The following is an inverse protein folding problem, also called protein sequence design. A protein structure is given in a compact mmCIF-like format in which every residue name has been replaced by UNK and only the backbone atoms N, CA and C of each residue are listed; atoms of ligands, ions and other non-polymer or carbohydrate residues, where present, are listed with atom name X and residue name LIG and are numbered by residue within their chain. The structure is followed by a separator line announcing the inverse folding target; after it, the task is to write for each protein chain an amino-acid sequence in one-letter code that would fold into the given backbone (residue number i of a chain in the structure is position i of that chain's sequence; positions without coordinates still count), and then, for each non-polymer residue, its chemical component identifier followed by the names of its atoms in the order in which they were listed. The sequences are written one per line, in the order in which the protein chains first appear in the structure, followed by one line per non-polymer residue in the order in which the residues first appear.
data_IF_046592933719
#
_entry.id   IF_046592933719
#
_cell.length_a   1.000
_cell.length_b   1.000
_cell.length_c   1.000
_cell.angle_alpha   90.00
_cell.angle_beta   90.00
_cell.angle_gamma   90.00
#
_symmetry.space_group_name_H-M   'P 1'
#
loop_
_entity.id
_entity.type
_entity.pdbx_description
1 polymer ?
#
# COMPACT_ATOMS: atom_id res chain seq x y z
N UNK A 1 -5.74 -7.03 -14.76
CA UNK A 1 -5.26 -5.87 -13.41
C UNK A 1 -6.11 -4.79 -13.18
N UNK A 2 -6.27 -3.77 -12.41
CA UNK A 2 -6.89 -2.88 -12.18
C UNK A 2 -5.99 -1.87 -11.85
N UNK A 3 -5.94 -0.24 -12.68
CA UNK A 3 -4.86 0.14 -11.90
C UNK A 3 -5.60 1.77 -11.17
N UNK A 4 -5.06 1.90 -10.25
CA UNK A 4 -5.39 3.14 -9.40
C UNK A 4 -4.46 4.62 -9.32
N UNK A 5 -4.59 5.28 -10.12
CA UNK A 5 -3.44 6.32 -9.84
C UNK A 5 -3.99 7.93 -8.74
N UNK A 6 -3.25 8.93 -8.51
CA UNK A 6 -4.00 9.99 -7.92
C UNK A 6 -5.33 10.59 -8.60
N UNK A 7 -6.30 11.20 -7.66
CA UNK A 7 -7.45 11.59 -8.03
C UNK A 7 -8.55 10.20 -7.91
N UNK A 8 -8.23 9.13 -8.30
CA UNK A 8 -8.95 8.12 -8.27
C UNK A 8 -9.05 7.65 -7.01
N UNK A 9 -11.14 7.54 -7.13
CA UNK A 9 -11.33 6.75 -5.25
C UNK A 9 -10.77 5.33 -5.48
N UNK A 10 -11.24 5.21 -3.93
CA UNK A 10 -11.06 3.33 -3.44
C UNK A 10 -11.83 2.76 -4.23
N UNK A 11 -11.34 1.86 -4.75
CA UNK A 11 -12.31 0.59 -5.50
C UNK A 11 -13.37 0.02 -3.88
N UNK A 12 -14.65 -0.13 -4.96
CA UNK A 12 -15.54 -0.54 -4.48
C UNK A 12 -15.19 -2.11 -4.31
N UNK A 13 -14.13 -3.03 -4.52
CA UNK A 13 -14.69 -4.00 -4.76
C UNK A 13 -12.61 -4.14 -4.52
N UNK A 14 -11.76 -5.16 -3.91
CA UNK A 14 -10.74 -5.57 -4.12
C UNK A 14 -10.50 -6.97 -3.67
N UNK A 15 -9.78 -7.96 -4.45
CA UNK A 15 -9.10 -9.38 -3.89
C UNK A 15 -7.55 -9.30 -3.38
N UNK A 16 -6.69 -8.74 -4.39
CA UNK A 16 -5.70 -8.67 -3.72
C UNK A 16 -4.99 -7.23 -4.53
N UNK A 17 -4.35 -6.19 -3.67
CA UNK A 17 -3.62 -5.14 -4.01
C UNK A 17 -2.14 -4.82 -3.83
N UNK A 18 -1.63 -4.38 -4.55
CA UNK A 18 0.19 -3.69 -4.55
C UNK A 18 -0.27 -1.84 -4.64
N UNK A 19 0.71 -1.83 -3.86
CA UNK A 19 1.41 -0.22 -3.89
C UNK A 19 2.44 -0.11 -3.83
N UNK A 20 3.09 0.59 -5.42
CA UNK A 20 4.21 0.75 -6.20
C UNK A 20 5.39 2.65 -5.37
N UNK A 21 5.24 1.36 -4.41
CA UNK A 21 6.23 2.52 -3.59
C UNK A 21 7.60 2.97 -3.91
N UNK A 22 8.31 4.29 -4.17
CA UNK A 22 9.82 4.25 -4.55
C UNK A 22 9.24 5.77 -5.02
N UNK A 23 10.99 6.58 -5.42
CA UNK A 23 11.22 7.76 -5.69
C UNK A 23 10.03 7.71 -6.93
N UNK A 24 9.40 9.16 -7.34
CA UNK A 24 8.96 9.23 -8.57
C UNK A 24 9.60 10.84 -9.69
N UNK A 25 9.99 10.53 -10.73
CA UNK A 25 10.20 11.74 -11.29
C UNK A 25 9.45 13.01 -11.21
N UNK A 26 10.70 14.19 -10.79
CA UNK A 26 10.21 15.49 -10.65
C UNK A 26 9.97 16.05 -11.77
N UNK A 27 10.46 15.83 -13.08
CA UNK A 27 10.01 16.10 -14.21
C UNK A 27 10.32 15.48 -15.22
N UNK A 28 10.27 15.79 -16.91
CA UNK A 28 10.08 14.75 -17.84
C UNK A 28 11.70 14.09 -17.96
N UNK A 29 12.48 14.53 -17.48
CA UNK A 29 14.01 14.53 -17.13
C UNK A 29 14.39 12.86 -17.02
N UNK A 30 13.48 12.10 -16.75
CA UNK A 30 13.64 10.71 -16.22
C UNK A 30 11.98 9.77 -16.53
N UNK A 31 12.27 8.77 -17.29
CA UNK A 31 10.81 8.00 -16.80
C UNK A 31 10.43 7.03 -15.49
N UNK A 32 9.06 6.77 -15.32
CA UNK A 32 9.02 6.66 -14.52
C UNK A 32 9.27 5.03 -14.33
N UNK A 33 9.51 4.75 -13.81
CA UNK A 33 10.40 3.19 -13.08
C UNK A 33 8.76 1.99 -12.75
N UNK A 34 7.53 2.84 -12.66
CA UNK A 34 5.92 1.92 -12.17
C UNK A 34 5.72 1.72 -13.59
N UNK A 35 5.89 2.46 -14.77
CA UNK A 35 5.50 1.81 -15.99
C UNK A 35 6.15 0.82 -16.39
N UNK A 36 7.47 0.33 -16.41
CA UNK A 36 8.36 -0.96 -16.19
C UNK A 36 7.42 -2.35 -15.27
N UNK A 37 7.84 -1.59 -14.02
CA UNK A 37 6.69 -2.68 -13.20
C UNK A 37 5.63 -3.10 -13.43
N UNK A 38 4.80 -2.19 -13.90
CA UNK A 38 3.12 -1.99 -14.75
C UNK A 38 3.26 -2.95 -16.12
N UNK A 39 4.31 -3.05 -17.43
CA UNK A 39 4.99 -4.05 -17.89
C UNK A 39 4.80 -5.30 -16.97
N UNK A 40 5.91 -5.57 -16.23
CA UNK A 40 5.92 -6.98 -15.53
C UNK A 40 5.13 -7.48 -14.96
N UNK A 41 3.77 -7.15 -13.96
CA UNK A 41 2.87 -7.32 -13.84
C UNK A 41 1.67 -7.88 -14.66
N UNK A 42 1.86 -7.29 -15.81
CA UNK A 42 0.73 -7.27 -16.86
C UNK A 42 1.26 -8.87 -17.74
N UNK A 43 2.67 -9.04 -17.83
CA UNK A 43 3.49 -10.20 -18.37
C UNK A 43 3.27 -11.20 -17.51
N UNK A 44 3.61 -11.41 -16.13
CA UNK A 44 3.08 -12.25 -14.95
C UNK A 44 1.58 -12.66 -15.01
N UNK A 45 0.79 -12.19 -15.58
CA UNK A 45 -0.79 -11.86 -15.29
C UNK A 45 -1.05 -11.81 -13.81
N UNK A 46 -0.53 -10.56 -13.67
CA UNK A 46 -1.36 -10.47 -12.16
C UNK A 46 -2.66 -9.51 -12.63
N UNK A 47 -3.39 -10.10 -12.03
CA UNK A 47 -5.18 -9.85 -12.13
C UNK A 47 -5.75 -9.19 -11.14
N UNK A 48 -4.76 -8.63 -9.88
CA UNK A 48 -5.03 -7.79 -8.88
C UNK A 48 -5.44 -6.18 -8.95
N UNK A 49 -5.26 -5.37 -8.50
CA UNK A 49 -5.25 -4.12 -8.49
C UNK A 49 -3.64 -3.75 -8.11
N UNK A 50 -3.54 -2.40 -8.34
CA UNK A 50 -2.13 -1.68 -8.25
C UNK A 50 -2.39 -0.26 -8.71
N UNK A 51 -1.89 0.34 -7.20
CA UNK A 51 -2.16 1.46 -6.67
C UNK A 51 -0.88 2.39 -7.31
N UNK A 52 -1.28 3.42 -7.69
CA UNK A 52 0.18 4.06 -8.78
C UNK A 52 0.24 5.65 -7.88
N UNK A 53 0.82 5.73 -7.18
CA UNK A 53 1.63 7.48 -6.60
C UNK A 53 1.97 7.93 -7.92
N UNK A 54 1.20 8.21 -8.70
CA UNK A 54 1.29 9.01 -9.55
C UNK A 54 0.14 9.54 -10.46
N UNK A 55 -0.15 10.92 -11.17
CA UNK A 55 -0.91 11.05 -12.04
C UNK A 55 -0.63 10.11 -13.25
N UNK A 56 -2.59 9.68 -13.48
CA UNK A 56 -2.04 8.77 -14.59
C UNK A 56 -1.61 9.47 -16.09
N UNK A 57 -2.30 10.83 -16.42
CA UNK A 57 -1.38 11.05 -17.02
C UNK A 57 0.07 12.20 -17.00
N UNK A 58 0.92 11.32 -16.26
CA UNK A 58 2.05 11.91 -15.81
C UNK A 58 3.03 12.54 -16.59
N UNK A 59 2.78 14.19 -17.16
CA UNK A 59 3.66 14.77 -18.02
C UNK A 59 4.97 14.93 -17.07
N UNK A 60 5.47 14.98 -15.93
CA UNK A 60 6.36 15.47 -15.27
C UNK A 60 6.34 16.60 -14.28
N UNK A 61 4.83 16.52 -14.24
CA UNK A 61 4.67 18.16 -13.48
C UNK A 61 3.19 17.65 -12.25
N UNK A 62 3.56 17.69 -10.95
CA UNK A 62 2.07 18.02 -10.00
C UNK A 62 1.29 18.88 -9.90
N UNK A 63 1.65 20.20 -10.65
CA UNK A 63 1.05 21.60 -10.72
C UNK A 63 -0.20 21.53 -10.27
N UNK A 64 -0.89 20.93 -10.76
CA UNK A 64 -2.46 20.58 -10.66
C UNK A 64 -3.17 19.66 -9.88
N UNK A 65 -2.22 19.02 -8.99
CA UNK A 65 -2.88 18.37 -7.50
C UNK A 65 -2.91 18.91 -6.20
N UNK A 66 -3.16 19.44 -5.38
CA UNK A 66 -3.35 19.82 -3.93
C UNK A 66 -2.52 18.81 -2.84
N UNK A 67 -1.25 19.08 -2.88
CA UNK A 67 -0.23 18.59 -1.74
C UNK A 67 -0.96 18.09 -0.86
N UNK A 68 -1.63 18.41 0.10
CA UNK A 68 -2.56 17.43 0.90
C UNK A 68 -3.24 16.08 0.34
N UNK A 69 -3.81 16.55 -0.53
CA UNK A 69 -4.59 15.82 -1.23
C UNK A 69 -3.19 14.40 -1.60
N UNK A 70 -2.32 14.75 -2.17
CA UNK A 70 -1.68 13.72 -2.72
C UNK A 70 -0.86 12.93 -0.87
N UNK A 71 -0.49 13.33 -0.15
CA UNK A 71 -0.48 13.19 1.05
C UNK A 71 -1.53 11.99 1.66
N UNK A 72 -2.91 12.49 2.08
CA UNK A 72 -4.10 11.72 2.27
C UNK A 72 -4.51 10.65 1.13
N UNK A 73 -4.06 10.97 -0.18
CA UNK A 73 -3.74 9.61 -0.75
C UNK A 73 -2.99 8.50 -0.78
N UNK A 74 -1.53 9.10 -0.31
CA UNK A 74 -0.38 8.46 -0.30
C UNK A 74 -0.75 7.59 1.17
N UNK A 75 -0.67 8.03 2.04
CA UNK A 75 -0.89 7.66 3.59
C UNK A 75 -2.35 6.44 3.55
N UNK A 76 -3.43 6.82 3.12
CA UNK A 76 -4.62 5.88 3.30
C UNK A 76 -4.21 4.72 2.39
N UNK A 77 -3.92 4.61 1.18
CA UNK A 77 -3.64 3.79 0.20
C UNK A 77 -2.18 2.72 0.62
N UNK A 78 -1.15 3.16 1.25
CA UNK A 78 0.38 2.80 1.89
C UNK A 78 -0.36 1.65 2.90
N UNK A 79 -1.64 2.36 3.90
CA UNK A 79 -2.39 1.34 5.42
C UNK A 79 -3.10 0.35 4.35
N UNK A 80 -4.16 0.45 3.22
CA UNK A 80 -4.97 -0.17 3.18
C UNK A 80 -4.54 -1.47 1.63
N UNK A 81 -3.22 -1.19 1.38
CA UNK A 81 -2.58 -2.66 0.69
C UNK A 81 -2.16 -3.44 0.74
N UNK A 82 -2.50 -4.67 0.20
CA UNK A 82 -1.97 -5.79 0.94
C UNK A 82 -0.68 -5.90 0.68
N UNK A 83 0.38 -5.41 0.05
CA UNK A 83 1.76 -5.46 -0.37
C UNK A 83 2.10 -4.17 -0.48
N UNK A 84 2.97 -3.58 -0.33
CA UNK A 84 3.80 -2.73 -0.59
C UNK A 84 4.96 -3.19 -1.39
N UNK A 85 4.95 -3.12 -2.28
CA UNK A 85 6.75 -3.20 -3.18
C UNK A 85 7.35 -1.59 -3.10
N UNK A 86 8.24 -1.57 -2.85
CA UNK A 86 9.84 -0.99 -2.47
C UNK A 86 10.61 -1.17 -3.69
N UNK A 87 10.57 0.22 -4.58
CA UNK A 87 11.60 -0.01 -5.58
C UNK A 87 12.39 1.37 -5.50
N UNK A 88 13.70 0.83 -5.44
CA UNK A 88 13.99 2.58 -4.74
C UNK A 88 15.18 2.70 -6.07
N UNK A 89 15.03 3.18 -7.50
CA UNK A 89 16.42 3.63 -8.66
C UNK A 89 16.97 4.91 -7.86
N UNK A 90 17.25 5.14 -6.68
CA UNK A 90 17.71 6.11 -6.16
C UNK A 90 19.39 6.43 -7.42
N UNK A 91 19.00 8.24 -7.78
CA UNK A 91 19.96 8.88 -8.27
C UNK A 91 19.57 10.25 -8.14
N UNK A 92 20.52 11.20 -8.76
CA UNK A 92 20.22 12.74 -8.55
C UNK A 92 18.85 13.43 -9.07
N UNK A 93 18.28 12.33 -10.05
CA UNK A 93 16.94 12.67 -10.04
C UNK A 93 15.83 11.87 -9.79
N UNK A 94 16.30 10.86 -8.86
CA UNK A 94 14.79 9.93 -8.24
C UNK A 94 16.06 10.18 -6.79
N UNK A 95 15.66 10.89 -5.90
CA UNK A 95 16.36 10.80 -4.46
C UNK A 95 15.95 10.07 -3.60
N UNK A 96 14.61 9.71 -3.85
CA UNK A 96 14.02 8.95 -3.05
C UNK A 96 13.45 9.44 -1.23
N UNK A 97 13.32 10.28 -1.01
CA UNK A 97 13.54 11.36 0.39
C UNK A 97 12.53 10.62 1.17
N UNK A 98 10.93 10.52 0.55
CA UNK A 98 9.93 10.24 1.57
C UNK A 98 10.26 8.82 1.52
N UNK A 99 10.34 8.41 0.49
CA UNK A 99 10.62 6.77 0.69
C UNK A 99 11.20 6.17 1.43
N UNK A 100 12.29 7.02 2.28
CA UNK A 100 12.81 6.03 3.65
C UNK A 100 11.79 6.47 4.60
N UNK A 101 11.19 7.62 4.69
CA UNK A 101 10.06 7.29 6.06
C UNK A 101 9.35 6.59 5.63
N UNK A 102 8.59 6.54 4.61
CA UNK A 102 7.61 5.66 4.30
C UNK A 102 7.97 4.04 4.53
N UNK A 103 9.51 3.65 3.55
CA UNK A 103 9.68 2.28 4.23
C UNK A 103 9.91 2.47 5.96
N UNK A 104 10.23 3.32 7.00
CA UNK A 104 10.59 2.91 7.75
C UNK A 104 9.63 2.72 8.82
N UNK A 105 8.38 3.09 8.00
CA UNK A 105 7.16 3.09 8.64
C UNK A 105 6.64 1.79 8.87
N UNK A 106 6.97 1.43 7.45
CA UNK A 106 5.85 0.13 7.38
C UNK A 106 7.16 -1.14 7.32
N UNK A 107 8.15 -0.67 7.41
CA UNK A 107 9.73 -2.03 7.59
C UNK A 107 8.87 -3.21 8.71
N UNK A 108 7.82 -2.72 10.04
CA UNK A 108 7.47 -3.93 11.07
C UNK A 108 6.04 -4.45 10.67
N UNK A 109 5.13 -4.03 9.73
CA UNK A 109 3.82 -4.06 8.98
C UNK A 109 3.84 -5.83 8.33
N UNK A 110 5.10 -6.45 7.87
CA UNK A 110 5.16 -7.79 7.42
C UNK A 110 4.38 -7.76 5.94
N UNK A 111 4.11 -6.48 5.55
CA UNK A 111 3.82 -6.47 4.33
C UNK A 111 4.81 -5.57 3.02
N UNK A 112 6.15 -5.55 3.50
CA UNK A 112 6.66 -4.99 2.54
C UNK A 112 7.55 -6.05 1.65
N UNK A 113 7.64 -6.00 0.72
CA UNK A 113 9.08 -6.06 -0.12
C UNK A 113 9.97 -5.48 -0.95
N UNK A 114 11.18 -5.50 -0.92
CA UNK A 114 11.59 -4.05 -1.25
C UNK A 114 12.90 -4.78 -2.09
N UNK A 115 13.62 -3.69 -2.68
CA UNK A 115 14.46 -3.79 -3.97
C UNK A 115 15.41 -2.63 -4.43
N UNK A 116 16.28 -2.24 -4.65
CA UNK A 116 16.98 -1.23 -5.65
C UNK A 116 18.05 -1.82 -6.69
N UNK A 117 18.39 -1.00 -7.53
CA UNK A 117 20.01 -1.53 -8.54
C UNK A 117 20.76 -1.63 -7.20
N UNK A 118 21.54 -2.55 -7.95
CA UNK A 118 22.81 -3.25 -7.27
C UNK A 118 24.15 -1.71 -7.09
N UNK A 119 23.59 -0.48 -7.81
CA UNK A 119 24.55 0.29 -8.16
C UNK A 119 24.30 1.46 -7.54
N UNK A 120 22.63 1.71 -6.95
CA UNK A 120 21.61 2.42 -6.42
C UNK A 120 22.47 3.13 -5.08
N UNK A 121 22.89 4.19 -5.24
CA UNK A 121 24.06 5.23 -4.27
C UNK A 121 22.65 5.00 -2.84
N UNK A 122 23.43 5.25 -1.71
CA UNK A 122 23.12 5.48 -0.28
C UNK A 122 21.77 4.50 0.04
N UNK A 123 21.74 3.22 -0.70
CA UNK A 123 20.61 2.23 -0.23
C UNK A 123 21.14 1.38 1.15
N UNK A 124 22.60 1.29 1.38
CA UNK A 124 23.03 0.24 2.28
C UNK A 124 22.15 0.60 3.77
N UNK A 125 21.74 1.81 4.38
CA UNK A 125 21.22 1.86 5.36
C UNK A 125 19.64 0.66 5.37
N UNK A 126 19.09 0.85 4.10
CA UNK A 126 17.95 0.50 3.87
C UNK A 126 18.10 -1.18 3.67
N UNK A 127 18.98 -1.68 3.33
CA UNK A 127 19.58 -3.50 3.61
C UNK A 127 20.22 -3.66 4.84
N UNK A 128 20.42 -2.69 5.31
CA UNK A 128 20.77 -3.11 6.56
C UNK A 128 19.34 -3.41 7.57
N UNK A 129 18.46 -2.84 7.59
CA UNK A 129 17.50 -2.46 8.33
C UNK A 129 16.45 -3.67 7.60
N UNK A 130 16.54 -4.53 6.40
CA UNK A 130 15.88 -5.41 6.00
C UNK A 130 16.71 -6.34 6.61
N UNK A 131 17.81 -6.29 6.46
CA UNK A 131 18.51 -8.04 7.01
C UNK A 131 18.61 -8.32 8.59
N UNK A 132 18.32 -6.87 9.44
CA UNK A 132 17.77 -7.26 11.14
C UNK A 132 16.22 -7.16 10.76
N UNK A 133 15.55 -7.28 9.83
CA UNK A 133 14.30 -8.65 10.08
C UNK A 133 14.29 -10.18 9.05
N UNK A 134 15.34 -10.21 8.94
CA UNK A 134 15.15 -11.91 7.37
C UNK A 134 14.76 -10.91 5.99
N UNK A 135 14.33 -9.96 5.74
CA UNK A 135 13.83 -9.96 4.83
C UNK A 135 15.01 -9.75 3.73
N UNK A 136 14.20 -10.33 2.39
CA UNK A 136 15.20 -10.15 1.21
C UNK A 136 15.09 -8.97 0.71
N UNK A 137 16.15 -8.61 0.10
CA UNK A 137 16.67 -7.50 -0.55
C UNK A 137 16.94 -7.19 -1.96
N UNK A 138 16.31 -7.03 -2.88
CA UNK A 138 16.51 -7.44 -4.33
C UNK A 138 17.41 -6.52 -5.02
N UNK A 139 17.99 -6.99 -6.16
CA UNK A 139 19.01 -6.18 -6.66
C UNK A 139 18.22 -6.31 -8.41
N UNK A 140 17.03 -6.38 -8.60
CA UNK A 140 16.55 -6.27 -9.64
C UNK A 140 14.91 -6.11 -9.66
N UNK A 141 14.52 -5.17 -10.15
CA UNK A 141 13.01 -4.99 -9.99
C UNK A 141 11.93 -6.31 -10.76
N UNK A 142 12.21 -6.84 -11.41
CA UNK A 142 11.99 -8.37 -11.57
C UNK A 142 12.00 -9.17 -10.35
N UNK A 143 12.99 -9.33 -9.79
CA UNK A 143 12.99 -10.44 -9.00
C UNK A 143 12.03 -9.66 -7.31
N UNK A 144 11.94 -8.59 -7.41
CA UNK A 144 11.28 -7.60 -6.63
C UNK A 144 9.48 -7.99 -6.43
N UNK A 145 9.40 -8.02 -7.67
CA UNK A 145 7.99 -7.99 -7.99
C UNK A 145 7.68 -9.55 -7.98
N UNK A 146 8.57 -10.68 -8.05
CA UNK A 146 8.20 -12.29 -8.46
C UNK A 146 8.11 -12.43 -6.61
N UNK A 147 8.70 -11.69 -5.78
CA UNK A 147 8.63 -11.68 -4.46
C UNK A 147 7.18 -11.47 -4.02
N UNK A 148 7.08 -10.11 -4.75
CA UNK A 148 5.60 -9.55 -3.84
C UNK A 148 4.47 -10.54 -4.57
N UNK A 149 4.44 -11.18 -5.96
CA UNK A 149 3.68 -12.28 -5.80
C UNK A 149 3.16 -12.87 -5.36
N UNK A 150 4.57 -13.76 -4.85
CA UNK A 150 4.50 -14.90 -3.55
C UNK A 150 3.67 -14.24 -2.55
N UNK A 151 4.25 -13.50 -1.98
CA UNK A 151 3.65 -12.75 -0.75
C UNK A 151 2.20 -12.13 -0.49
N UNK A 152 1.64 -11.68 -1.85
CA UNK A 152 0.01 -11.36 -2.03
C UNK A 152 -0.62 -12.74 -1.99
N UNK A 153 0.32 -13.67 -3.00
CA UNK A 153 -0.86 -15.03 -2.98
C UNK A 153 -2.06 -14.66 -3.91
N UNK A 154 -3.40 -15.42 -3.79
CA UNK A 154 -4.38 -15.60 -4.16
C UNK A 154 -5.16 -14.05 -4.14
N UNK A 155 -4.87 -13.75 -2.91
CA UNK A 155 -6.16 -12.61 -2.38
C UNK A 155 -7.53 -13.35 -1.75
N UNK A 156 -8.31 -12.43 -1.03
CA UNK A 156 -9.75 -12.69 -1.53
C UNK A 156 -10.63 -11.31 -1.57
N UNK A 157 -11.87 -11.97 -2.12
CA UNK A 157 -12.44 -10.86 -2.38
C UNK A 157 -12.89 -9.53 -0.95
N UNK A 158 -12.53 -8.67 -1.11
CA UNK A 158 -13.27 -8.05 -0.14
C UNK A 158 -14.45 -6.57 -0.71
N UNK A 159 -15.63 -6.33 -0.54
CA UNK A 159 -16.33 -5.10 -0.88
C UNK A 159 -16.41 -4.20 -0.05
N UNK A 160 -17.09 -2.80 -0.64
CA UNK A 160 -17.54 -2.11 0.22
C UNK A 160 -16.35 -1.81 1.43
N UNK A 161 -16.67 -1.40 2.68
CA UNK A 161 -15.82 -1.26 3.56
C UNK A 161 -14.95 -2.29 3.77
N UNK A 162 -14.86 -3.27 3.44
CA UNK A 162 -13.73 -4.32 3.50
C UNK A 162 -12.25 -4.13 2.86
N UNK A 163 -12.60 -3.30 1.86
CA UNK A 163 -11.63 -3.18 0.83
C UNK A 163 -10.60 -2.00 1.55
N UNK A 164 -11.10 -1.35 3.02
CA UNK A 164 -9.92 -0.28 3.68
C UNK A 164 -9.37 -1.57 4.37
N UNK A 165 -9.50 -2.69 4.83
CA UNK A 165 -8.67 -3.46 5.34
C UNK A 165 -8.04 -4.58 5.10
N UNK A 166 -6.57 -4.56 4.81
CA UNK A 166 -5.37 -4.76 4.26
C UNK A 166 -5.65 -6.84 4.65
N UNK A 167 -4.57 -7.23 3.77
CA UNK A 167 -5.53 -8.98 4.00
C UNK A 167 -5.38 -9.61 4.54
N UNK A 168 -3.71 -9.13 5.39
CA UNK A 168 -2.96 -9.75 6.35
C UNK A 168 -3.97 -9.69 7.89
N UNK A 169 -4.71 -8.44 7.95
CA UNK A 169 -6.26 -8.14 8.86
C UNK A 169 -7.01 -8.76 8.25
N UNK A 170 -7.57 -8.94 7.74
CA UNK A 170 -8.93 -9.14 6.59
C UNK A 170 -9.30 -10.84 7.57
N UNK A 171 -8.10 -11.69 7.48
CA UNK A 171 -8.17 -12.45 7.21
C UNK A 171 -7.63 -12.96 8.51
N UNK A 172 -7.44 -12.92 9.57
CA UNK A 172 -7.35 -12.75 10.72
C UNK A 172 -9.12 -13.07 11.47
N UNK A 173 -8.71 -14.04 12.18
CA UNK A 173 -10.02 -14.44 12.82
C UNK A 173 -11.11 -13.70 13.57
N UNK A 174 -10.59 -13.28 14.17
CA UNK A 174 -10.64 -11.98 15.72
C UNK A 174 -11.13 -10.38 14.95
N UNK A 175 -10.65 -10.51 13.36
CA UNK A 175 -11.58 -9.45 12.63
C UNK A 175 -12.89 -9.72 11.95
N UNK A 176 -12.52 -11.30 11.42
CA UNK A 176 -13.98 -12.16 11.07
C UNK A 176 -14.99 -11.68 11.74
N UNK A 177 -14.55 -12.59 13.36
CA UNK A 177 -15.68 -12.62 14.29
C UNK A 177 -16.57 -11.44 14.47
N UNK A 178 -15.58 -10.51 14.56
CA UNK A 178 -15.89 -9.12 15.02
C UNK A 178 -16.95 -8.09 13.75
N UNK A 179 -16.30 -8.61 12.65
CA UNK A 179 -16.68 -7.87 11.44
C UNK A 179 -18.31 -8.48 11.38
N UNK A 180 -18.85 -9.71 11.42
CA UNK A 180 -19.72 -10.73 11.37
C UNK A 180 -20.77 -10.39 12.87
N UNK A 181 -19.90 -9.72 13.85
CA UNK A 181 -21.36 -8.85 14.73
C UNK A 181 -21.86 -8.04 14.12
N UNK A 182 -21.87 -7.19 13.69
CA UNK A 182 -21.98 -5.66 12.73
C UNK A 182 -23.49 -6.16 11.97
N UNK A 183 -23.87 -7.19 11.48
CA UNK A 183 -25.10 -7.49 10.45
C UNK A 183 -26.33 -6.37 10.93
N UNK A 184 -26.28 -6.08 11.63
CA UNK A 184 -27.22 -5.09 11.69
C UNK A 184 -26.93 -3.19 11.85
N UNK A 185 -25.41 -3.14 11.70
CA UNK A 185 -24.56 -1.67 11.94
C UNK A 185 -24.69 -1.34 10.48
N UNK A 186 -24.59 -0.14 10.05
CA UNK A 186 -23.55 0.52 8.91
C UNK A 186 -22.20 0.82 9.56
N UNK A 187 -21.52 0.52 8.82
CA UNK A 187 -19.90 0.90 8.48
C UNK A 187 -20.06 2.78 7.97
N UNK A 188 -19.77 3.22 8.47
CA UNK A 188 -20.09 4.84 8.01
C UNK A 188 -18.84 5.60 7.61
N UNK A 189 -17.77 4.78 8.45
CA UNK A 189 -16.22 5.05 8.30
C UNK A 189 -15.61 3.95 9.08
N UNK A 190 -14.75 3.38 8.10
CA UNK A 190 -13.63 2.66 8.61
C UNK A 190 -12.01 3.17 7.92
N UNK A 191 -11.05 3.28 9.15
CA UNK A 191 -9.83 3.74 8.99
C UNK A 191 -8.67 2.45 9.70
N UNK A 192 -8.11 1.96 8.58
CA UNK A 192 -7.02 1.02 9.02
C UNK A 192 -5.69 1.99 9.13
N UNK A 193 -4.51 1.70 10.11
CA UNK A 193 -3.77 2.32 10.42
C UNK A 193 -2.77 1.50 11.45
N UNK A 194 -1.29 1.39 11.16
CA UNK A 194 -0.43 0.77 11.19
C UNK A 194 0.17 1.77 12.90
N UNK A 195 0.08 1.14 14.36
CA UNK A 195 0.04 2.34 15.36
C UNK A 195 0.86 1.73 16.26
N UNK A 196 1.37 0.65 16.13
CA UNK A 196 2.99 0.11 16.59
C UNK A 196 3.75 -0.84 16.43
N UNK A 197 5.08 -1.13 16.70
CA UNK A 197 5.81 -2.22 15.90
C UNK A 197 5.37 -3.54 16.40
N UNK A 198 3.80 -3.73 16.62
CA UNK A 198 3.38 -5.04 16.49
C UNK A 198 1.92 -4.65 16.16
N UNK A 199 0.98 -3.57 16.22
CA UNK A 199 -0.28 -3.41 16.22
C UNK A 199 -1.09 -2.64 15.15
N UNK A 200 -2.02 -3.01 14.64
CA UNK A 200 -2.96 -2.50 13.90
C UNK A 200 -4.09 -1.76 14.45
N UNK A 201 -4.56 -0.35 13.98
CA UNK A 201 -5.76 0.21 14.97
C UNK A 201 -6.46 0.31 13.76
N UNK A 202 -7.89 -0.29 13.92
CA UNK A 202 -8.92 0.07 13.35
C UNK A 202 -9.90 0.85 14.06
N UNK A 203 -9.94 2.53 13.26
CA UNK A 203 -10.89 2.66 13.79
C UNK A 203 -12.46 3.04 12.79
N UNK A 204 -13.52 2.84 13.90
CA UNK A 204 -14.96 2.67 12.83
C UNK A 204 -16.10 3.11 13.30
N UNK A 205 -16.76 4.31 12.56
CA UNK A 205 -17.81 4.91 12.89
C UNK A 205 -19.21 3.77 12.62
N UNK A 206 -19.87 3.81 13.06
CA UNK A 206 -21.24 2.58 13.18
C UNK A 206 -22.34 3.26 13.51
N UNK A 207 -23.45 3.30 12.33
CA UNK A 207 -24.46 3.57 12.58
C UNK A 207 -25.51 2.44 12.54
N UNK A 208 -26.56 3.07 13.96
CA UNK A 208 -27.23 2.35 14.26
C UNK A 208 -28.35 2.18 13.48
N UNK A 209 -29.22 1.13 12.59
CA UNK A 209 -30.18 1.28 11.40
C UNK A 209 -31.14 1.73 12.17
N UNK A 210 -31.71 1.09 13.74
CA UNK A 210 -32.77 1.57 14.18
C UNK A 210 -32.63 2.92 14.92
N UNK A 211 -31.61 3.66 16.00
CA UNK A 211 -31.62 4.80 16.26
C UNK A 211 -31.05 5.90 15.60
N UNK A 212 -30.18 5.83 14.68
CA UNK A 212 -29.70 6.41 13.89
C UNK A 212 -28.46 7.36 14.66
N UNK A 213 -27.89 6.88 15.71
CA UNK A 213 -27.11 7.48 16.99
C UNK A 213 -25.90 6.79 16.22
N UNK A 214 -24.63 7.61 15.74
CA UNK A 214 -23.10 6.96 15.62
C UNK A 214 -22.18 6.31 16.70
N UNK A 215 -22.21 5.15 17.13
CA UNK A 215 -20.98 4.54 18.01
C UNK A 215 -19.79 4.68 17.34
N UNK A 216 -18.73 5.35 17.60
CA UNK A 216 -17.61 4.76 17.58
C UNK A 216 -16.70 4.01 18.32
N UNK A 217 -16.13 3.04 17.61
CA UNK A 217 -15.36 2.19 18.11
C UNK A 217 -14.29 2.08 17.76
N UNK A 218 -13.33 1.16 18.56
CA UNK A 218 -11.52 0.95 17.82
C UNK A 218 -11.38 -0.15 18.40
N UNK A 219 -10.71 -0.67 17.01
CA UNK A 219 -9.90 -2.26 17.76
C UNK A 219 -8.41 -2.12 17.41
N UNK A 220 -7.79 -3.39 18.08
CA UNK A 220 -6.56 -3.30 17.45
C UNK A 220 -6.12 -4.90 17.45
N UNK A 221 -5.15 -5.16 16.59
CA UNK A 221 -4.74 -6.22 15.86
C UNK A 221 -3.98 -6.24 15.79
N UNK A 222 -3.11 -8.00 16.31
CA UNK A 222 -1.47 -7.49 16.10
C UNK A 222 -1.27 -8.35 14.88
N UNK A 223 0.25 -7.82 14.32
CA UNK A 223 0.80 -7.87 12.94
C UNK A 223 1.37 -9.30 13.31
#
# INVERSE_FOLDING_TARGET
MKKVFYVDGIPNEITKSIFLAGPTPRNGACKSWRQDAIRILEEKGYDGTVIIPEAKDFTGNYDNLEYQGIIDFERARLNLCDVILFWVPRSDLLPAFTTNIEYGNFIKTGKIVIGAPKDAPKTGYLRYMASERNMPFFDSLEDTINETLKVIGNGVLRQKDEVLVPLNIYNDEYFKNWHKGLENKEITSLVTEFYNDKNWLIRVDLKDNESMEIQKDILVFKS
#
